data_IF_825999681146
#
_entry.id   IF_825999681146
#
_cell.length_a   1.000
_cell.length_b   1.000
_cell.length_c   1.000
_cell.angle_alpha   90.00
_cell.angle_beta   90.00
_cell.angle_gamma   90.00
#
_symmetry.space_group_name_H-M   'P 1'
#
loop_
_entity.id
_entity.type
_entity.pdbx_description
1 polymer ?
#
# COMPACT_ATOMS: atom_id res chain seq x y z
N UNK A 1 -12.57 -16.95 -77.84
CA UNK A 1 -12.29 -18.69 -76.86
C UNK A 1 -11.01 -18.58 -76.35
N UNK A 2 -11.38 -18.99 -75.57
CA UNK A 2 -9.75 -19.39 -74.25
C UNK A 2 -9.38 -18.74 -73.44
N UNK A 3 -10.14 -19.47 -72.39
CA UNK A 3 -9.96 -19.34 -70.71
C UNK A 3 -8.40 -19.60 -70.35
N UNK A 4 -8.04 -19.41 -68.98
CA UNK A 4 -7.25 -19.38 -67.59
C UNK A 4 -6.14 -19.85 -68.03
N UNK A 5 -4.75 -19.05 -67.11
CA UNK A 5 -4.77 -18.93 -65.47
C UNK A 5 -3.81 -18.26 -64.78
N UNK A 6 -4.47 -17.50 -63.76
CA UNK A 6 -3.84 -16.95 -62.95
C UNK A 6 -2.35 -17.12 -62.51
N UNK A 7 -1.46 -16.65 -62.11
CA UNK A 7 -0.14 -16.38 -61.83
C UNK A 7 -0.06 -15.47 -60.51
N UNK A 8 0.81 -15.73 -59.56
CA UNK A 8 0.99 -14.82 -58.26
C UNK A 8 2.29 -14.43 -58.65
N UNK A 9 2.19 -12.81 -58.36
CA UNK A 9 3.33 -12.74 -58.13
C UNK A 9 4.05 -12.69 -56.69
N UNK A 10 5.40 -13.07 -56.47
CA UNK A 10 6.50 -13.29 -55.65
C UNK A 10 6.24 -11.72 -54.69
N UNK A 11 6.96 -11.72 -53.47
CA UNK A 11 6.85 -11.03 -52.26
C UNK A 11 8.32 -9.89 -53.01
N UNK A 12 8.33 -9.14 -52.31
CA UNK A 12 9.62 -8.44 -52.00
C UNK A 12 9.98 -8.24 -50.65
N UNK A 13 11.49 -8.55 -50.93
CA UNK A 13 12.43 -8.43 -49.44
C UNK A 13 12.51 -7.15 -48.82
N UNK A 14 11.73 -7.41 -47.32
CA UNK A 14 11.98 -5.94 -46.81
C UNK A 14 13.22 -6.25 -45.83
N UNK A 15 13.77 -4.93 -46.33
CA UNK A 15 15.52 -4.52 -45.63
C UNK A 15 15.15 -4.74 -44.21
N UNK A 16 16.05 -5.30 -43.36
CA UNK A 16 15.89 -4.80 -41.74
C UNK A 16 16.31 -3.37 -41.68
N UNK A 17 15.50 -2.45 -41.11
CA UNK A 17 16.71 -1.26 -40.44
C UNK A 17 16.52 -1.50 -39.09
N UNK A 18 17.99 -1.55 -38.79
CA UNK A 18 18.10 -1.82 -37.14
C UNK A 18 17.70 -0.58 -36.26
N UNK A 19 17.34 -0.47 -35.41
CA UNK A 19 16.77 -0.17 -34.20
C UNK A 19 18.10 0.78 -32.99
N UNK A 20 18.93 1.60 -33.32
CA UNK A 20 20.11 1.79 -32.19
C UNK A 20 18.99 2.46 -30.97
N UNK A 21 19.54 2.09 -29.49
CA UNK A 21 18.94 2.20 -28.21
C UNK A 21 19.12 3.44 -27.81
N UNK A 22 17.68 3.91 -27.77
CA UNK A 22 17.57 4.96 -26.91
C UNK A 22 17.28 5.11 -24.92
N UNK A 23 19.16 5.16 -24.44
CA UNK A 23 19.49 4.57 -23.51
C UNK A 23 19.54 5.88 -22.29
N UNK A 24 18.87 6.81 -22.74
CA UNK A 24 18.97 8.07 -21.56
C UNK A 24 18.28 8.46 -20.93
N UNK A 25 16.73 8.36 -21.41
CA UNK A 25 15.92 8.96 -20.67
C UNK A 25 15.06 7.93 -19.80
N UNK A 26 15.75 6.12 -19.31
CA UNK A 26 15.05 5.66 -18.19
C UNK A 26 15.39 5.59 -17.24
N UNK A 27 16.76 6.14 -17.11
CA UNK A 27 17.60 6.16 -15.70
C UNK A 27 17.02 6.77 -14.67
N UNK A 28 16.39 7.84 -14.55
CA UNK A 28 15.59 8.59 -13.50
C UNK A 28 14.01 8.32 -13.12
N UNK A 29 13.45 7.29 -13.96
CA UNK A 29 12.01 6.82 -13.20
C UNK A 29 12.58 5.69 -12.53
N UNK A 30 13.44 5.05 -11.89
CA UNK A 30 14.03 4.48 -11.60
C UNK A 30 13.80 4.33 -9.45
N UNK A 31 13.97 6.01 -9.15
CA UNK A 31 13.55 5.98 -7.68
C UNK A 31 12.81 6.49 -7.18
N UNK A 32 11.18 6.62 -7.90
CA UNK A 32 9.41 6.66 -7.75
C UNK A 32 8.85 5.60 -7.91
N UNK A 33 9.04 4.18 -8.12
CA UNK A 33 7.97 3.27 -8.29
C UNK A 33 8.88 2.37 -7.50
N UNK A 34 8.24 1.95 -6.49
CA UNK A 34 8.13 0.76 -5.72
C UNK A 34 7.66 0.00 -5.64
N UNK A 35 7.18 -0.62 -6.91
CA UNK A 35 5.97 -1.69 -7.33
C UNK A 35 6.87 -2.92 -6.99
N UNK A 36 6.51 -3.87 -5.94
CA UNK A 36 7.95 -4.91 -5.87
C UNK A 36 6.99 -5.95 -6.76
N UNK A 37 7.08 -6.10 -7.75
CA UNK A 37 6.78 -7.99 -8.11
C UNK A 37 7.69 -8.79 -7.39
N UNK A 38 7.23 -9.57 -6.39
CA UNK A 38 7.71 -10.30 -5.78
C UNK A 38 7.49 -11.68 -6.54
N UNK A 39 8.61 -12.30 -6.97
CA UNK A 39 8.22 -13.65 -7.12
C UNK A 39 8.89 -14.90 -6.20
N UNK A 40 7.76 -15.37 -6.01
CA UNK A 40 7.79 -16.04 -4.57
C UNK A 40 8.21 -17.70 -5.08
N UNK A 41 9.83 -17.76 -4.87
CA UNK A 41 10.59 -19.25 -4.86
C UNK A 41 10.29 -19.54 -3.52
N UNK A 42 10.50 -21.15 -3.49
CA UNK A 42 10.50 -21.72 -1.92
C UNK A 42 11.29 -21.19 -1.10
N UNK A 43 10.56 -20.82 0.02
CA UNK A 43 11.15 -20.71 1.62
C UNK A 43 10.67 -20.43 2.34
N UNK A 44 9.90 -20.57 3.44
CA UNK A 44 9.46 -19.76 4.75
C UNK A 44 8.24 -20.98 5.46
N UNK A 45 8.90 -21.98 6.15
CA UNK A 45 7.89 -22.70 6.99
C UNK A 45 8.42 -21.90 8.55
N UNK A 46 6.93 -21.73 8.70
CA UNK A 46 6.62 -21.34 10.78
C UNK A 46 6.28 -20.04 11.20
N UNK A 47 5.58 -19.79 11.51
CA UNK A 47 4.95 -18.51 12.62
C UNK A 47 3.93 -18.24 12.50
N UNK A 48 2.79 -18.49 13.76
CA UNK A 48 1.18 -18.97 13.99
C UNK A 48 0.86 -17.47 14.16
N UNK A 49 -0.37 -17.36 13.63
CA UNK A 49 -1.30 -16.81 14.15
C UNK A 49 -2.41 -15.92 13.01
N UNK A 50 -1.91 -15.19 12.43
CA UNK A 50 -3.17 -14.19 11.12
C UNK A 50 -2.27 -14.49 10.36
N UNK A 51 -1.36 -14.95 9.55
CA UNK A 51 -0.82 -15.37 8.75
C UNK A 51 -0.72 -16.60 7.78
N UNK A 52 -1.75 -17.26 8.92
CA UNK A 52 -1.94 -18.79 8.80
C UNK A 52 -3.38 -19.43 7.70
N UNK A 53 -4.15 -18.36 8.03
CA UNK A 53 -5.43 -17.92 7.09
C UNK A 53 -5.03 -17.66 6.05
N UNK A 54 -4.40 -16.37 5.84
CA UNK A 54 -3.83 -15.72 4.33
C UNK A 54 -2.60 -17.05 3.69
N UNK A 55 -2.03 -17.36 4.62
CA UNK A 55 -1.12 -18.59 3.84
C UNK A 55 -2.07 -20.31 3.63
N UNK A 56 -2.58 -20.33 4.18
CA UNK A 56 -3.59 -21.50 3.74
C UNK A 56 -4.62 -21.24 2.40
N UNK A 57 -5.42 -20.15 2.65
CA UNK A 57 -5.45 -20.11 0.75
C UNK A 57 -4.99 -19.61 0.05
N UNK A 58 -3.51 -18.71 0.06
CA UNK A 58 -2.65 -18.86 -0.55
C UNK A 58 -1.94 -20.21 -1.07
N UNK A 59 -1.59 -21.15 0.17
CA UNK A 59 -1.29 -22.52 -0.65
C UNK A 59 -2.39 -23.22 -1.54
N UNK A 60 -3.30 -23.35 -0.77
CA UNK A 60 -4.29 -23.99 -1.81
C UNK A 60 -4.64 -23.28 -3.00
N UNK A 61 -4.61 -22.17 -3.17
CA UNK A 61 -4.90 -21.49 -4.60
C UNK A 61 -3.21 -21.55 -5.54
N UNK A 62 -2.34 -21.53 -4.77
CA UNK A 62 -0.99 -21.65 -5.44
C UNK A 62 -0.63 -22.98 -6.02
N UNK A 63 -1.85 -23.90 -5.48
CA UNK A 63 -1.37 -25.73 -6.10
C UNK A 63 -2.10 -25.70 -6.92
N UNK A 64 -3.01 -25.03 -7.21
CA UNK A 64 -3.96 -25.16 -8.85
C UNK A 64 -3.04 -23.70 -10.35
N UNK A 65 -2.01 -23.56 -9.65
CA UNK A 65 -0.96 -22.90 -10.76
C UNK A 65 -1.05 -24.19 -11.62
N UNK A 66 -0.93 -23.77 -13.08
CA UNK A 66 -0.32 -24.98 -14.25
C UNK A 66 1.27 -24.49 -13.83
N UNK A 67 2.09 -26.20 -13.58
CA UNK A 67 3.25 -26.52 -14.03
C UNK A 67 3.90 -25.68 -15.08
N UNK A 68 4.82 -24.24 -14.88
CA UNK A 68 5.67 -23.33 -15.86
C UNK A 68 5.38 -22.15 -16.26
N UNK A 69 4.41 -21.42 -15.29
CA UNK A 69 3.93 -20.17 -15.13
C UNK A 69 4.32 -19.19 -14.08
N UNK A 70 5.18 -18.09 -13.84
CA UNK A 70 5.52 -17.61 -12.94
C UNK A 70 4.05 -16.80 -12.60
N UNK A 71 3.79 -16.82 -11.03
CA UNK A 71 2.77 -16.11 -10.07
C UNK A 71 3.36 -14.48 -9.99
N UNK A 72 2.43 -13.50 -10.66
CA UNK A 72 2.92 -12.46 -10.66
C UNK A 72 1.63 -11.44 -9.07
N UNK A 73 2.83 -10.75 -8.38
CA UNK A 73 1.06 -10.30 -7.28
C UNK A 73 1.48 -8.48 -7.52
N UNK A 74 0.68 -8.02 -7.30
CA UNK A 74 0.94 -6.63 -7.15
C UNK A 74 0.57 -6.23 -5.36
N UNK A 75 1.32 -5.64 -4.94
CA UNK A 75 1.06 -4.99 -3.53
C UNK A 75 1.25 -3.28 -3.92
N UNK A 76 -0.10 -3.34 -2.77
CA UNK A 76 -0.13 -1.85 -2.93
C UNK A 76 -0.24 -1.57 -1.53
N UNK A 77 0.66 -0.04 -1.20
CA UNK A 77 1.09 0.07 0.11
C UNK A 77 0.17 1.30 0.81
N UNK A 78 0.65 1.03 2.59
CA UNK A 78 -0.36 1.80 3.07
C UNK A 78 -0.36 3.03 3.48
N UNK A 79 -0.49 3.58 4.49
CA UNK A 79 -0.13 4.96 4.79
C UNK A 79 1.49 4.88 5.39
N UNK A 80 1.69 6.36 5.16
CA UNK A 80 3.74 6.64 5.04
C UNK A 80 4.14 6.95 4.09
N UNK A 81 3.76 6.58 2.98
CA UNK A 81 4.29 6.75 1.58
C UNK A 81 3.97 8.16 0.77
N UNK A 82 3.64 8.43 1.59
CA UNK A 82 2.87 9.77 0.72
C UNK A 82 4.32 10.88 1.03
N UNK A 83 4.45 11.63 -0.57
CA UNK A 83 5.00 12.85 -0.23
C UNK A 83 4.54 14.24 -1.02
N UNK A 84 5.05 15.09 -1.01
CA UNK A 84 4.74 16.50 -1.91
C UNK A 84 5.23 16.27 -2.87
N UNK A 85 4.68 16.75 -4.15
CA UNK A 85 5.06 16.53 -5.38
C UNK A 85 5.15 14.68 -5.99
N UNK A 86 4.33 13.79 -5.43
CA UNK A 86 4.97 12.64 -5.48
C UNK A 86 3.48 12.15 -6.92
N UNK A 87 2.95 13.12 -7.11
CA UNK A 87 1.98 13.13 -8.83
C UNK A 87 2.90 14.12 -10.01
N UNK A 88 4.38 14.80 -9.55
CA UNK A 88 4.47 15.85 -10.64
C UNK A 88 4.97 14.35 -12.12
N UNK A 89 6.39 13.95 -11.70
CA UNK A 89 6.43 12.74 -12.40
C UNK A 89 5.34 12.47 -13.75
N UNK A 90 4.70 12.05 -12.81
CA UNK A 90 3.56 11.54 -14.05
C UNK A 90 3.20 12.07 -14.49
N UNK A 91 2.46 13.77 -13.94
CA UNK A 91 1.86 14.58 -14.88
C UNK A 91 3.21 15.18 -15.95
N UNK A 92 4.22 15.25 -16.14
CA UNK A 92 5.22 16.20 -16.57
C UNK A 92 5.22 14.76 -18.00
N UNK A 93 5.55 13.37 -17.34
CA UNK A 93 5.75 12.34 -18.36
C UNK A 93 4.27 11.80 -19.33
N UNK A 94 3.32 11.98 -18.32
CA UNK A 94 2.00 11.42 -18.81
C UNK A 94 0.70 12.63 -18.94
N UNK A 95 0.79 13.61 -19.64
CA UNK A 95 -0.30 14.80 -18.83
C UNK A 95 -1.43 14.46 -19.55
N UNK A 96 -1.28 13.34 -20.72
CA UNK A 96 -2.96 13.15 -21.22
C UNK A 96 -3.65 12.44 -20.15
N UNK A 97 -3.28 11.61 -19.47
CA UNK A 97 -3.80 10.57 -18.24
C UNK A 97 -3.38 11.40 -17.24
N UNK A 98 -2.81 11.98 -16.64
CA UNK A 98 -2.25 12.23 -15.21
C UNK A 98 -3.55 13.55 -14.90
N UNK A 99 -3.73 14.39 -15.78
CA UNK A 99 -4.50 15.92 -15.63
C UNK A 99 -5.76 15.35 -15.38
N UNK A 100 -6.17 14.66 -16.32
CA UNK A 100 -7.95 14.82 -16.07
C UNK A 100 -7.93 13.14 -14.51
N UNK A 101 -7.00 12.75 -14.70
CA UNK A 101 -7.31 11.95 -13.46
C UNK A 101 -7.07 12.34 -12.25
N UNK A 102 -6.58 13.38 -12.28
CA UNK A 102 -6.28 14.10 -10.73
C UNK A 102 -7.65 15.15 -10.74
N UNK A 103 -8.29 15.77 -11.90
CA UNK A 103 -9.46 16.43 -11.92
C UNK A 103 -10.64 15.69 -11.68
N UNK A 104 -10.63 14.49 -11.55
CA UNK A 104 -11.99 13.48 -11.49
C UNK A 104 -11.50 13.30 -10.10
N UNK A 105 -10.27 13.07 -9.41
CA UNK A 105 -10.10 12.89 -7.79
C UNK A 105 -10.62 14.42 -7.27
N UNK A 106 -10.26 15.39 -7.62
CA UNK A 106 -10.94 16.54 -6.85
C UNK A 106 -11.83 16.70 -7.18
N UNK A 107 -12.69 16.73 -8.27
CA UNK A 107 -14.54 16.86 -8.53
C UNK A 107 -15.09 15.51 -7.44
N UNK A 108 -14.35 14.36 -7.47
CA UNK A 108 -14.93 13.23 -6.97
C UNK A 108 -15.05 13.81 -5.58
N UNK A 109 -13.88 14.56 -4.89
CA UNK A 109 -14.09 14.31 -3.67
C UNK A 109 -14.18 16.25 -2.72
N UNK A 110 -15.07 16.85 -4.20
CA UNK A 110 -15.08 18.15 -4.04
C UNK A 110 -13.81 19.17 -3.23
N UNK A 111 -13.16 18.81 -3.60
CA UNK A 111 -11.31 19.04 -2.52
C UNK A 111 -10.54 19.27 -3.56
N UNK A 112 -9.68 20.37 -3.97
CA UNK A 112 -8.39 20.33 -4.80
C UNK A 112 -7.59 19.63 -3.84
N UNK A 113 -7.64 18.42 -3.98
CA UNK A 113 -6.42 17.98 -2.99
C UNK A 113 -5.21 17.48 -3.94
N UNK A 114 -5.67 17.39 -5.41
CA UNK A 114 -4.37 17.89 -6.53
C UNK A 114 -3.58 18.38 -6.25
N UNK A 115 -3.98 19.85 -5.54
CA UNK A 115 -3.19 21.47 -5.01
C UNK A 115 -2.51 21.03 -3.96
N UNK A 116 -3.00 20.27 -2.78
CA UNK A 116 -2.52 19.50 -1.76
C UNK A 116 -1.15 18.81 -1.76
N UNK A 117 -1.53 17.66 -2.92
CA UNK A 117 -0.32 16.73 -3.32
C UNK A 117 0.82 17.62 -4.07
N UNK A 118 0.17 18.76 -4.43
CA UNK A 118 1.40 19.13 -5.72
C UNK A 118 2.19 20.20 -4.74
N UNK A 119 1.69 21.02 -3.97
CA UNK A 119 1.87 22.41 -3.48
C UNK A 119 1.78 22.80 -1.89
N UNK A 120 1.18 21.80 -1.41
CA UNK A 120 1.01 21.79 0.08
C UNK A 120 1.90 21.70 0.84
N UNK A 121 2.06 22.05 1.99
CA UNK A 121 3.40 21.88 3.14
C UNK A 121 3.03 20.58 3.60
N UNK A 122 4.33 19.79 3.89
CA UNK A 122 4.45 18.24 4.08
C UNK A 122 3.39 18.73 5.47
N UNK A 123 2.88 19.24 5.99
CA UNK A 123 1.88 19.07 7.71
C UNK A 123 0.59 19.19 7.04
N UNK A 124 -0.09 19.40 5.69
CA UNK A 124 -1.39 19.27 5.51
C UNK A 124 -1.33 18.18 5.02
N UNK A 125 -0.43 17.91 3.60
CA UNK A 125 -1.05 16.41 3.34
C UNK A 125 -0.46 15.18 4.41
N UNK A 126 0.43 15.71 5.53
CA UNK A 126 0.70 14.29 6.65
C UNK A 126 -0.62 14.17 7.33
N UNK A 127 -1.70 15.10 7.07
CA UNK A 127 -3.37 14.95 7.78
C UNK A 127 -3.81 13.58 7.00
N UNK A 128 -4.11 12.98 8.35
CA UNK A 128 -4.69 11.77 7.95
C UNK A 128 -5.83 11.34 6.41
N UNK A 129 -6.67 12.82 6.78
CA UNK A 129 -7.93 12.87 5.68
C UNK A 129 -7.22 12.99 4.59
N UNK A 130 -6.46 13.40 4.57
CA UNK A 130 -5.48 13.80 2.71
C UNK A 130 -4.50 12.69 2.24
N UNK A 131 -3.70 12.05 3.35
CA UNK A 131 -2.92 11.14 3.01
C UNK A 131 -3.38 9.85 2.53
N UNK A 132 -4.62 9.66 3.18
CA UNK A 132 -5.26 8.63 2.81
C UNK A 132 -5.79 8.39 1.14
N UNK A 133 -6.76 9.19 0.76
CA UNK A 133 -7.01 9.36 -0.31
C UNK A 133 -6.16 9.55 -1.68
N UNK A 134 -5.33 10.57 -1.29
CA UNK A 134 -3.92 10.60 -1.68
C UNK A 134 -2.79 9.58 -2.24
N UNK A 135 -2.49 8.36 -1.08
CA UNK A 135 -1.78 7.37 -1.16
C UNK A 135 -2.74 6.57 -2.30
N UNK A 136 -3.83 6.47 -2.16
CA UNK A 136 -4.86 5.50 -3.11
C UNK A 136 -5.32 5.94 -4.19
N UNK A 137 -5.15 7.48 -4.57
CA UNK A 137 -5.48 7.95 -6.32
C UNK A 137 -4.13 8.07 -6.76
N UNK A 138 -2.91 8.15 -6.04
CA UNK A 138 -1.72 7.89 -6.98
C UNK A 138 -1.62 6.77 -7.28
N UNK A 139 -1.35 5.60 -6.84
CA UNK A 139 -1.28 4.20 -6.60
C UNK A 139 -2.14 3.69 -8.19
N UNK A 140 -3.47 3.76 -7.72
CA UNK A 140 -4.56 4.11 -9.34
C UNK A 140 -3.89 4.39 -10.32
N UNK A 141 -3.75 5.87 -10.31
CA UNK A 141 -3.25 6.53 -11.31
C UNK A 141 -1.56 5.96 -11.88
N UNK A 142 -0.81 5.54 -11.29
CA UNK A 142 -0.06 4.50 -11.62
C UNK A 142 -0.51 3.21 -12.84
N UNK A 143 -1.31 2.97 -11.86
CA UNK A 143 -1.87 2.03 -12.47
C UNK A 143 -2.33 2.10 -14.35
N UNK A 144 -3.39 3.16 -13.93
CA UNK A 144 -4.21 3.85 -15.63
C UNK A 144 -3.02 4.13 -16.00
N UNK A 145 -1.68 4.77 -16.04
CA UNK A 145 -0.70 5.16 -16.58
C UNK A 145 -0.25 3.60 -17.75
N UNK A 146 -0.29 2.81 -17.13
CA UNK A 146 0.39 1.46 -16.88
C UNK A 146 -0.16 1.03 -18.02
N UNK A 147 -1.96 0.69 -18.05
CA UNK A 147 -2.74 0.36 -18.51
C UNK A 147 -3.20 1.48 -20.28
N UNK A 148 -2.85 2.39 -20.04
CA UNK A 148 -2.84 3.30 -21.49
C UNK A 148 -1.97 3.56 -22.14
N UNK A 149 -0.95 3.61 -21.41
CA UNK A 149 0.78 3.73 -21.96
C UNK A 149 1.29 2.99 -22.52
N UNK A 150 1.13 1.52 -21.67
CA UNK A 150 2.02 0.39 -21.84
C UNK A 150 1.28 -0.96 -22.19
N UNK A 151 -0.11 -0.53 -22.32
CA UNK A 151 -0.71 -2.09 -22.83
C UNK A 151 -1.19 -2.98 -21.61
N UNK A 152 -0.79 -2.11 -20.68
CA UNK A 152 -0.62 -3.18 -18.99
C UNK A 152 -2.63 -3.81 -19.23
N UNK A 153 -2.39 -4.66 -19.33
CA UNK A 153 -3.95 -5.77 -18.82
C UNK A 153 -3.74 -6.21 -17.28
N UNK A 154 -4.59 -5.67 -16.25
CA UNK A 154 -4.16 -6.06 -14.88
C UNK A 154 -4.94 -7.54 -15.05
N UNK A 155 -6.00 -8.08 -15.70
CA UNK A 155 -6.61 -9.45 -15.62
C UNK A 155 -5.81 -10.14 -16.37
N UNK A 156 -4.97 -9.94 -17.22
CA UNK A 156 -4.24 -11.25 -17.96
C UNK A 156 -2.84 -11.26 -17.11
N UNK A 157 -2.00 -9.98 -16.48
CA UNK A 157 -0.71 -9.97 -15.89
C UNK A 157 -0.86 -10.63 -14.76
N UNK A 158 -1.76 -10.13 -13.97
CA UNK A 158 -1.51 -10.52 -12.36
C UNK A 158 -2.88 -11.71 -12.25
N UNK A 159 -2.35 -12.40 -10.99
CA UNK A 159 -2.59 -13.10 -10.64
C UNK A 159 -3.46 -13.38 -9.36
N UNK A 160 -2.59 -12.63 -8.66
CA UNK A 160 -2.44 -11.93 -6.95
C UNK A 160 -3.13 -10.40 -6.78
N UNK A 161 -3.37 -9.47 -6.78
CA UNK A 161 -3.45 -8.33 -5.57
C UNK A 161 -3.82 -8.13 -3.88
N UNK A 162 -2.72 -7.49 -3.03
CA UNK A 162 -2.08 -7.37 -1.96
C UNK A 162 -2.40 -6.12 -1.65
N UNK A 163 -3.41 -5.68 -0.50
CA UNK A 163 -3.38 -4.23 -0.28
C UNK A 163 -2.67 -4.16 1.33
N UNK A 164 -1.73 -3.41 2.31
CA UNK A 164 -1.54 -3.26 3.46
C UNK A 164 -2.69 -2.35 3.69
N UNK A 165 -2.82 -2.63 4.67
CA UNK A 165 -4.18 -1.53 5.27
C UNK A 165 -4.97 -0.59 4.49
N UNK A 166 -4.71 0.28 4.25
CA UNK A 166 -5.20 1.45 2.94
C UNK A 166 -4.79 0.87 1.71
N UNK A 167 -4.01 0.58 1.59
CA UNK A 167 -3.14 -0.27 0.10
C UNK A 167 -5.10 -1.44 -0.22
N UNK A 168 -5.73 -2.00 0.75
CA UNK A 168 -6.55 -3.50 0.12
C UNK A 168 -7.44 -2.31 -0.81
N UNK A 169 -7.61 -0.95 -0.27
CA UNK A 169 -8.79 -0.10 -0.81
C UNK A 169 -8.47 -0.21 -2.50
N UNK A 170 -7.21 0.41 -3.13
CA UNK A 170 -5.95 0.25 -4.16
C UNK A 170 -6.37 -1.07 -4.84
N UNK A 171 -6.28 -1.91 -4.06
CA UNK A 171 -6.27 -3.73 -3.95
C UNK A 171 -7.75 -3.90 -5.19
N UNK A 172 -8.63 -3.67 -4.05
CA UNK A 172 -9.78 -3.71 -4.86
C UNK A 172 -10.48 -3.42 -6.11
N UNK A 173 -9.84 -1.97 -5.73
CA UNK A 173 -10.04 -1.16 -7.58
C UNK A 173 -9.45 -1.67 -8.54
N UNK A 174 -8.27 -2.26 -8.40
CA UNK A 174 -7.33 -2.47 -9.38
C UNK A 174 -8.07 -3.77 -9.96
N UNK A 175 -8.33 -4.86 -8.74
CA UNK A 175 -9.49 -6.24 -8.74
C UNK A 175 -10.64 -6.27 -9.52
N UNK A 176 -10.84 -4.90 -9.64
CA UNK A 176 -12.47 -4.78 -10.78
C UNK A 176 -13.76 -4.62 -9.57
N UNK A 177 -13.35 -5.15 -8.18
CA UNK A 177 -14.12 -5.14 -7.28
C UNK A 177 -14.65 -3.88 -6.80
N UNK A 178 -14.21 -2.58 -6.73
CA UNK A 178 -14.73 -1.18 -6.77
C UNK A 178 -14.48 -0.35 -8.09
N UNK A 179 -15.30 0.33 -7.82
CA UNK A 179 -14.88 1.44 -9.03
C UNK A 179 -14.46 2.73 -7.95
N UNK A 180 -13.24 3.34 -8.75
CA UNK A 180 -11.92 4.26 -8.33
C UNK A 180 -12.96 5.54 -7.71
N UNK A 181 -14.14 6.03 -8.21
CA UNK A 181 -14.70 7.25 -7.45
C UNK A 181 -15.62 6.53 -6.22
N UNK A 182 -16.11 5.85 -6.02
CA UNK A 182 -16.60 5.50 -4.76
C UNK A 182 -15.76 4.85 -3.75
N UNK A 183 -14.47 4.40 -4.17
CA UNK A 183 -13.06 3.88 -2.83
C UNK A 183 -12.71 5.12 -3.19
N UNK A 184 -12.64 6.04 -3.58
CA UNK A 184 -11.54 7.19 -3.41
C UNK A 184 -12.94 7.92 -2.19
N UNK A 185 -14.48 7.89 -2.23
CA UNK A 185 -15.06 8.80 -1.34
C UNK A 185 -15.20 7.84 -0.13
N UNK A 186 -14.87 6.14 0.00
CA UNK A 186 -15.17 5.83 1.37
C UNK A 186 -13.35 5.54 1.87
N UNK A 187 -12.32 6.15 1.29
CA UNK A 187 -11.18 6.21 2.10
C UNK A 187 -10.98 7.82 2.23
N UNK A 188 -11.70 8.90 1.83
CA UNK A 188 -11.74 9.84 2.50
C UNK A 188 -12.65 9.86 3.78
N UNK A 189 -13.64 9.37 3.58
CA UNK A 189 -14.47 9.34 4.79
C UNK A 189 -13.94 8.42 6.14
N UNK A 190 -13.18 7.19 5.60
CA UNK A 190 -12.74 6.34 6.20
C UNK A 190 -11.87 7.40 7.60
N UNK A 191 -10.45 8.31 6.71
CA UNK A 191 -9.43 9.22 7.07
C UNK A 191 -10.16 10.05 7.98
N UNK A 192 -11.35 10.55 7.53
CA UNK A 192 -11.74 12.14 8.42
C UNK A 192 -12.46 11.35 9.49
N UNK A 193 -13.15 10.09 9.78
CA UNK A 193 -13.67 9.80 10.76
C UNK A 193 -12.46 9.30 11.62
N UNK A 194 -11.39 8.85 10.71
CA UNK A 194 -10.16 8.47 11.95
C UNK A 194 -9.31 9.41 12.62
N UNK A 195 -9.05 10.61 11.79
CA UNK A 195 -8.58 11.62 12.73
C UNK A 195 -9.64 12.04 13.74
N UNK A 196 -10.68 12.58 13.36
CA UNK A 196 -11.95 12.56 14.29
C UNK A 196 -11.61 12.10 15.64
N UNK A 197 -11.56 10.60 15.68
CA UNK A 197 -11.65 9.67 16.62
C UNK A 197 -10.13 9.81 17.63
N UNK A 198 -8.95 10.25 16.84
CA UNK A 198 -7.73 10.79 16.91
C UNK A 198 -7.94 11.96 17.91
N UNK A 199 -8.49 12.73 17.37
CA UNK A 199 -8.18 13.94 18.21
C UNK A 199 -9.50 13.95 18.69
N UNK A 200 -10.62 13.34 19.11
CA UNK A 200 -11.23 13.26 20.24
C UNK A 200 -10.33 12.82 21.59
N UNK A 201 -10.29 11.18 20.86
CA UNK A 201 -9.04 10.60 22.38
C UNK A 201 -8.20 11.27 22.80
N UNK A 202 -7.37 12.32 22.26
CA UNK A 202 -6.44 13.31 22.73
C UNK A 202 -6.74 14.19 23.68
N UNK A 203 -8.11 14.89 23.19
CA UNK A 203 -9.04 15.74 23.94
C UNK A 203 -9.40 15.37 25.46
N UNK A 204 -9.98 13.80 25.19
CA UNK A 204 -10.40 13.17 26.37
C UNK A 204 -9.33 12.62 27.59
N UNK A 205 -8.20 12.20 27.12
CA UNK A 205 -7.09 11.49 28.22
C UNK A 205 -5.95 13.15 27.89
N UNK A 206 -6.06 13.99 27.19
CA UNK A 206 -5.27 14.97 27.36
C UNK A 206 -3.38 14.32 27.15
N UNK A 207 -3.66 13.21 26.31
CA UNK A 207 -1.89 12.13 25.70
C UNK A 207 -2.85 12.61 23.96
N UNK A 208 -1.01 12.25 23.58
CA UNK A 208 -0.60 12.01 22.02
C UNK A 208 -1.12 10.61 21.27
N UNK A 209 -2.37 10.61 20.18
CA UNK A 209 -2.35 9.31 19.85
C UNK A 209 -1.52 8.96 18.25
N UNK A 210 -1.09 7.55 18.11
CA UNK A 210 -0.38 7.76 16.86
C UNK A 210 0.22 6.25 16.52
N UNK A 211 1.37 6.33 15.46
CA UNK A 211 1.57 4.84 15.04
C UNK A 211 3.00 4.87 15.50
N UNK A 212 3.62 3.87 15.82
CA UNK A 212 5.04 4.29 15.96
C UNK A 212 5.51 2.38 15.36
N UNK A 213 6.43 2.33 14.23
CA UNK A 213 7.50 1.21 13.51
C UNK A 213 8.55 0.91 14.75
N UNK A 214 9.00 -0.02 15.15
CA UNK A 214 9.82 -0.61 15.60
C UNK A 214 10.41 -1.61 14.71
N UNK A 215 11.76 -1.90 14.79
CA UNK A 215 12.86 -2.73 14.03
C UNK A 215 13.32 -3.30 14.87
N UNK A 216 13.60 -4.96 14.62
CA UNK A 216 14.34 -5.48 15.53
C UNK A 216 15.44 -6.19 14.94
N UNK A 217 15.96 -7.58 15.16
CA UNK A 217 17.24 -8.05 14.36
C UNK A 217 15.63 -9.37 14.50
N UNK A 218 16.28 -10.47 13.60
CA UNK A 218 15.01 -10.86 13.19
C UNK A 218 14.59 -11.88 14.28
N UNK A 219 15.72 -12.80 14.47
CA UNK A 219 15.37 -13.72 15.22
C UNK A 219 14.77 -13.00 16.90
N UNK A 220 14.81 -11.96 17.09
CA UNK A 220 14.47 -11.41 18.71
C UNK A 220 13.13 -11.16 18.39
N UNK A 221 12.60 -11.06 17.32
CA UNK A 221 11.01 -10.69 16.90
C UNK A 221 9.78 -11.25 17.69
N UNK A 222 10.19 -12.23 18.05
CA UNK A 222 9.05 -13.56 18.67
C UNK A 222 9.00 -13.14 20.20
N UNK A 223 10.15 -12.99 20.77
CA UNK A 223 10.62 -12.19 21.96
C UNK A 223 9.84 -11.67 22.45
N UNK A 224 10.34 -10.12 21.58
CA UNK A 224 9.89 -8.44 21.30
C UNK A 224 8.38 -8.69 21.56
N UNK A 225 7.68 -9.67 20.71
CA UNK A 225 6.10 -9.60 20.68
C UNK A 225 5.56 -10.18 22.48
N UNK A 226 6.16 -10.98 22.93
CA UNK A 226 6.36 -11.93 23.77
C UNK A 226 6.21 -10.83 24.93
N UNK A 227 6.99 -10.12 25.53
CA UNK A 227 7.62 -8.89 26.16
C UNK A 227 6.79 -8.03 26.25
N UNK A 228 6.33 -7.67 24.86
CA UNK A 228 5.44 -6.70 25.12
C UNK A 228 3.47 -7.21 25.26
N UNK A 229 3.86 -8.03 24.73
CA UNK A 229 2.13 -8.67 25.32
C UNK A 229 1.96 -9.02 26.96
N UNK A 230 3.28 -9.57 27.65
CA UNK A 230 3.28 -9.71 28.66
C UNK A 230 3.53 -8.24 29.55
N UNK A 231 4.10 -7.67 28.82
CA UNK A 231 3.86 -6.18 29.82
C UNK A 231 2.27 -5.27 30.11
N UNK A 232 1.72 -5.51 28.60
CA UNK A 232 0.70 -5.32 28.26
C UNK A 232 -0.59 -5.97 29.43
N UNK A 233 -0.35 -7.09 29.59
CA UNK A 233 -1.34 -8.11 30.25
C UNK A 233 -0.64 -7.60 32.24
N UNK A 234 0.50 -7.52 32.35
CA UNK A 234 0.89 -7.33 33.83
C UNK A 234 0.54 -5.72 33.91
N UNK A 235 0.42 -4.97 33.07
CA UNK A 235 -0.04 -3.88 33.39
C UNK A 235 -1.62 -3.84 33.64
N UNK A 236 -2.66 -4.88 33.04
CA UNK A 236 -3.54 -4.98 33.48
C UNK A 236 -4.02 -5.23 34.79
N UNK A 237 -3.24 -6.42 35.31
CA UNK A 237 -2.94 -6.88 36.81
C UNK A 237 -2.93 -6.30 37.91
N UNK A 238 -1.89 -5.05 37.58
CA UNK A 238 -1.49 -4.49 39.00
C UNK A 238 -2.12 -3.53 39.27
N UNK A 239 -2.94 -3.14 39.26
CA UNK A 239 -4.56 -2.35 39.84
C UNK A 239 -5.37 -3.03 40.80
N UNK A 240 -4.64 -3.74 42.03
CA UNK A 240 -5.75 -4.25 42.93
C UNK A 240 -5.87 -3.37 44.57
N UNK A 241 -4.46 -3.12 44.28
CA UNK A 241 -4.57 -1.99 45.98
C UNK A 241 -4.46 -0.64 46.17
N UNK A 242 -4.66 0.26 44.25
CA UNK A 242 -4.40 1.69 44.62
C UNK A 242 -5.54 2.24 44.10
N UNK A 243 -6.62 2.54 44.45
CA UNK A 243 -7.61 3.62 43.84
C UNK A 243 -7.95 3.70 41.81
N UNK A 244 -8.87 3.18 41.56
CA UNK A 244 -9.53 3.05 40.36
C UNK A 244 -9.01 3.80 39.15
N UNK A 245 -8.67 2.68 38.17
CA UNK A 245 -8.94 2.85 37.10
C UNK A 245 -8.44 1.68 36.04
N UNK A 246 -9.66 0.95 35.57
CA UNK A 246 -9.05 -0.11 34.33
C UNK A 246 -8.62 1.13 33.10
N UNK A 247 -7.34 1.15 32.63
CA UNK A 247 -7.05 2.38 31.56
C UNK A 247 -8.05 1.73 31.01
N UNK A 248 -8.79 3.10 30.31
CA UNK A 248 -9.93 3.60 29.60
C UNK A 248 -8.89 2.52 28.29
N UNK A 249 -9.81 1.90 27.58
CA UNK A 249 -9.48 1.09 26.08
C UNK A 249 -8.66 2.72 24.75
N UNK A 250 -9.43 3.51 25.23
CA UNK A 250 -8.27 4.74 24.47
C UNK A 250 -6.83 4.95 24.67
N UNK A 251 -6.54 4.89 26.29
CA UNK A 251 -5.15 5.12 26.07
C UNK A 251 -4.44 3.98 25.95
N UNK A 252 -5.22 2.56 26.30
CA UNK A 252 -4.05 1.50 25.49
C UNK A 252 -3.45 1.52 24.43
N UNK A 253 -2.15 0.63 24.86
CA UNK A 253 -0.87 0.31 23.11
C UNK A 253 -1.74 -0.83 23.33
N UNK A 254 -0.66 -1.12 21.19
CA UNK A 254 -1.81 -2.16 20.97
C UNK A 254 -0.72 -2.65 19.92
N UNK A 255 -0.36 -4.05 19.62
CA UNK A 255 0.22 -4.29 18.11
C UNK A 255 -0.71 -4.31 16.86
N UNK A 256 -0.69 -3.64 16.06
CA UNK A 256 -1.48 -2.54 14.95
C UNK A 256 -0.84 -3.18 13.97
N UNK A 257 0.31 -3.84 13.87
CA UNK A 257 0.28 -4.76 12.75
C UNK A 257 2.22 -5.04 12.63
N UNK A 258 2.34 -6.87 11.95
CA UNK A 258 3.33 -7.35 11.98
C UNK A 258 3.80 -7.63 10.22
N UNK A 259 4.70 -6.39 10.09
CA UNK A 259 5.00 -5.92 8.96
C UNK A 259 6.27 -7.13 8.20
N UNK A 260 6.98 -7.75 8.84
CA UNK A 260 8.08 -8.67 8.65
C UNK A 260 8.71 -9.35 9.60
N UNK A 261 9.44 -10.21 9.42
CA UNK A 261 10.27 -10.83 10.47
C UNK A 261 10.73 -9.82 11.50
N UNK A 262 11.13 -8.92 11.42
CA UNK A 262 12.05 -7.79 11.98
C UNK A 262 11.38 -6.45 11.73
N UNK A 263 10.17 -6.47 11.69
CA UNK A 263 9.36 -5.13 12.17
C UNK A 263 8.06 -5.08 12.27
N UNK A 264 7.87 -4.46 13.06
CA UNK A 264 5.95 -4.48 14.07
C UNK A 264 5.97 -2.61 14.03
N UNK A 265 4.28 -2.78 14.29
CA UNK A 265 3.83 -1.23 14.28
C UNK A 265 3.07 -1.27 15.47
N UNK A 266 3.34 -0.70 16.76
CA UNK A 266 2.12 -0.22 17.69
C UNK A 266 1.64 1.04 17.41
N UNK A 267 0.19 1.03 18.01
CA UNK A 267 -0.70 1.96 18.05
C UNK A 267 -1.29 2.11 19.68
N UNK A 268 -1.20 3.87 19.46
CA UNK A 268 -2.21 3.88 20.95
C UNK A 268 -1.43 4.60 21.60
N UNK A 269 -1.52 5.72 22.84
CA UNK A 269 -1.00 6.59 23.37
C UNK A 269 0.42 6.69 22.93
N UNK A 270 0.96 8.14 22.60
CA UNK A 270 2.69 8.00 22.09
C UNK A 270 3.27 8.11 23.24
N UNK A 271 3.07 8.37 24.80
CA UNK A 271 3.42 8.61 26.08
C UNK A 271 3.80 7.27 26.60
N UNK A 272 2.57 6.70 26.02
CA UNK A 272 2.54 4.95 26.90
C UNK A 272 3.61 4.33 26.07
N UNK A 273 3.56 4.53 24.59
CA UNK A 273 4.49 3.85 23.41
C UNK A 273 5.85 4.14 24.38
N UNK A 274 6.18 5.22 24.25
CA UNK A 274 7.42 5.43 24.85
C UNK A 274 7.90 4.84 26.00
N UNK A 275 6.71 4.74 27.11
CA UNK A 275 7.14 4.42 28.20
C UNK A 275 7.83 2.57 28.49
N UNK A 276 6.69 1.93 27.45
CA UNK A 276 7.00 0.47 27.22
C UNK A 276 8.20 0.23 26.34
N UNK A 277 9.06 1.19 25.31
CA UNK A 277 10.03 0.84 24.43
C UNK A 277 11.25 1.16 26.18
N UNK A 278 11.26 2.14 26.65
CA UNK A 278 12.07 1.79 27.92
C UNK A 278 12.10 0.71 28.75
N UNK A 279 11.22 0.19 28.98
CA UNK A 279 11.29 -1.43 29.47
C UNK A 279 11.74 -2.40 29.03
N UNK A 280 11.82 -2.43 27.47
CA UNK A 280 11.92 -3.39 26.94
C UNK A 280 13.64 -3.68 27.08
N UNK A 281 13.74 -5.08 27.01
CA UNK A 281 15.50 -5.77 27.00
C UNK A 281 16.03 -5.04 25.65
N UNK A 282 16.77 -4.16 25.88
CA UNK A 282 17.71 -4.14 24.97
C UNK A 282 18.70 -5.32 24.04
#
# INVERSE_FOLDING_TARGET
MGWNHQRTPSRPSSRRVDAHPLSQGTQQLRDSTHCIAATLTDEISNSQGVVTKLSSWLWTGVERFRRGRTLVIIIWYGHGVQRVGMTSAWLDAFPSTAKPFLEEMDSTLNVRLSTIISHGPNSNLNKTENSQPAIMATSILILRVLQEHFGFDTRARIDVTLGHSLGEYAALVAGGYLGFGPALKMVRRRAEIMAQCTADAGKLSGETYGMVALVCEPDRLADLITTIQEFLDHSSQRSTDDISDELSPIQQVSIANINSKNQIVLSGSIERIKYLLIQLPR
#
